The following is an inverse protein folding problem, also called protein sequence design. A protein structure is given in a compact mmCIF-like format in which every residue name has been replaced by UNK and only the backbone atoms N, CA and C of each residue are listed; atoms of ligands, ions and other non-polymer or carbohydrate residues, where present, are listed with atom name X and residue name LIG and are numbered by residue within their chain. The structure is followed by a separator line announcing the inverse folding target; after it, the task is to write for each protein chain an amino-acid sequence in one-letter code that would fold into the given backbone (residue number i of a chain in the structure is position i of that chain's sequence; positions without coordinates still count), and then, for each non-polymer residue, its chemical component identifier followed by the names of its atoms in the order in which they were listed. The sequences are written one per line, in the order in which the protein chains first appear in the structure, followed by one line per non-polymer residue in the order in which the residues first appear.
data_IF_919419507950
#
_entry.id   IF_919419507950
#
_cell.length_a   1.000
_cell.length_b   1.000
_cell.length_c   1.000
_cell.angle_alpha   90.00
_cell.angle_beta   90.00
_cell.angle_gamma   90.00
#
_symmetry.space_group_name_H-M   'P 1'
#
loop_
_entity.id
_entity.type
_entity.pdbx_description
1 polymer ?
#
# COMPACT_ATOMS: atom_id res chain seq x y z
N UNK A 1 24.24 16.01 31.19
CA UNK A 1 24.51 14.93 30.34
C UNK A 1 25.01 13.74 31.12
N UNK A 2 24.77 12.62 31.46
CA UNK A 2 25.20 11.30 32.59
C UNK A 2 26.28 11.17 31.86
N UNK A 3 27.45 10.90 32.61
CA UNK A 3 28.54 10.80 31.65
C UNK A 3 28.80 9.15 31.45
N UNK A 4 28.69 9.14 30.00
CA UNK A 4 29.21 7.40 29.72
C UNK A 4 30.70 6.58 30.63
N UNK A 5 30.26 5.67 31.06
CA UNK A 5 32.52 5.16 31.91
C UNK A 5 33.13 5.18 30.57
N UNK A 6 33.90 5.29 31.37
CA UNK A 6 35.49 5.05 30.35
C UNK A 6 35.83 3.78 29.77
N UNK A 7 36.19 3.71 29.12
CA UNK A 7 36.36 2.03 27.91
C UNK A 7 35.38 1.34 27.73
N UNK A 8 34.09 2.27 27.98
CA UNK A 8 33.33 1.67 26.74
C UNK A 8 33.30 1.06 25.74
N UNK A 9 33.25 -0.06 25.34
CA UNK A 9 33.41 -0.92 24.21
C UNK A 9 31.96 -1.05 23.28
N UNK A 10 32.03 -0.88 22.35
CA UNK A 10 30.55 -0.90 21.35
C UNK A 10 30.83 -1.41 19.97
N UNK A 11 30.53 -2.40 20.23
CA UNK A 11 30.85 -3.54 18.62
C UNK A 11 28.97 -3.62 18.37
N UNK A 12 29.26 -3.78 17.10
CA UNK A 12 27.66 -3.94 15.93
C UNK A 12 27.44 -5.79 16.13
N UNK A 13 26.45 -6.02 16.76
CA UNK A 13 25.83 -7.12 16.92
C UNK A 13 25.47 -7.97 16.20
N UNK A 14 26.12 -8.99 14.63
CA UNK A 14 25.70 -8.94 13.46
C UNK A 14 24.90 -10.54 13.78
N UNK A 15 24.61 -10.92 14.95
CA UNK A 15 24.19 -12.28 15.18
C UNK A 15 22.49 -11.45 15.29
N UNK A 16 22.59 -10.99 16.01
CA UNK A 16 20.87 -10.26 16.64
C UNK A 16 20.61 -9.49 15.16
N UNK A 17 21.53 -8.80 14.38
CA UNK A 17 21.01 -8.12 13.48
C UNK A 17 20.17 -9.21 12.21
N UNK A 18 20.93 -10.55 12.21
CA UNK A 18 20.47 -11.32 11.25
C UNK A 18 18.80 -12.00 11.80
N UNK A 19 19.32 -12.10 13.37
CA UNK A 19 18.15 -12.77 13.82
C UNK A 19 16.93 -11.67 14.14
N UNK A 20 16.92 -10.89 14.01
CA UNK A 20 15.75 -9.31 13.89
C UNK A 20 15.35 -9.60 12.39
N UNK A 21 16.14 -9.79 11.22
CA UNK A 21 16.26 -9.97 9.84
C UNK A 21 14.93 -10.74 9.65
N UNK A 22 15.56 -11.86 10.47
CA UNK A 22 14.61 -13.34 10.24
C UNK A 22 13.28 -13.31 10.61
N UNK A 23 12.92 -12.76 11.62
CA UNK A 23 12.09 -12.70 12.47
C UNK A 23 10.91 -11.40 11.75
N UNK A 24 11.72 -10.58 11.06
CA UNK A 24 10.77 -9.25 10.49
C UNK A 24 10.33 -9.72 9.01
N UNK A 25 11.05 -10.73 8.26
CA UNK A 25 10.39 -11.41 7.25
C UNK A 25 9.22 -12.40 7.78
N UNK A 26 9.88 -13.43 8.69
CA UNK A 26 8.83 -14.21 9.55
C UNK A 26 7.71 -13.76 9.30
N UNK A 27 7.40 -12.28 9.97
CA UNK A 27 5.92 -11.54 10.72
C UNK A 27 5.60 -11.09 9.44
N UNK A 28 6.37 -10.74 8.15
CA UNK A 28 6.13 -10.33 7.04
C UNK A 28 5.31 -11.21 5.92
N UNK A 29 6.24 -11.55 5.74
CA UNK A 29 5.51 -13.28 4.79
C UNK A 29 4.69 -13.78 5.62
N UNK A 30 4.21 -13.99 6.82
CA UNK A 30 3.46 -14.49 7.08
C UNK A 30 1.89 -14.77 6.72
N UNK A 31 1.72 -16.27 6.26
CA UNK A 31 1.03 -16.91 5.47
C UNK A 31 0.26 -16.53 4.34
N UNK A 32 -0.67 -18.04 3.38
CA UNK A 32 -0.66 -17.78 2.24
C UNK A 32 -2.12 -16.57 2.31
N UNK A 33 -2.41 -15.74 1.96
CA UNK A 33 -3.16 -15.26 1.77
C UNK A 33 -4.15 -15.24 0.59
N UNK A 34 -5.54 -16.06 1.05
CA UNK A 34 -6.20 -16.87 0.32
C UNK A 34 -7.45 -15.71 -0.26
N UNK A 35 -7.90 -16.19 -1.67
CA UNK A 35 -9.13 -15.08 -1.78
C UNK A 35 -8.20 -13.87 -2.92
N UNK A 36 -9.27 -12.76 -2.92
CA UNK A 36 -9.07 -11.63 -3.82
C UNK A 36 -8.81 -10.84 -3.06
N UNK A 37 -7.81 -9.61 -2.42
CA UNK A 37 -7.40 -9.13 -1.59
C UNK A 37 -8.15 -7.59 -2.34
N UNK A 38 -8.67 -6.05 -2.15
CA UNK A 38 -8.80 -5.40 -2.61
C UNK A 38 -7.40 -4.51 -2.90
N UNK A 39 -6.65 -4.50 -2.46
CA UNK A 39 -5.11 -4.43 -2.65
C UNK A 39 -4.85 -4.77 -4.12
N UNK A 40 -5.22 -6.26 -4.42
CA UNK A 40 -4.59 -6.92 -5.81
C UNK A 40 -5.74 -6.80 -7.37
N UNK A 41 -6.72 -5.56 -6.57
CA UNK A 41 -7.62 -4.98 -7.81
C UNK A 41 -7.12 -3.74 -7.93
N UNK A 42 -6.10 -3.51 -7.25
CA UNK A 42 -5.23 -2.25 -7.86
C UNK A 42 -3.99 -1.91 -9.20
N UNK A 43 -3.71 -3.73 -8.71
CA UNK A 43 -2.68 -3.89 -9.73
C UNK A 43 -2.70 -5.47 -9.96
N UNK A 44 -3.81 -5.74 -10.55
CA UNK A 44 -4.17 -6.93 -11.07
C UNK A 44 -3.11 -7.71 -11.76
N UNK A 45 -2.04 -7.37 -12.66
CA UNK A 45 -1.06 -8.50 -13.11
C UNK A 45 -0.05 -8.42 -11.96
N UNK A 46 0.43 -7.71 -11.30
CA UNK A 46 1.37 -7.91 -10.28
C UNK A 46 0.65 -9.08 -9.38
N UNK A 47 -0.73 -8.48 -9.16
CA UNK A 47 -1.67 -9.95 -8.35
C UNK A 47 -1.36 -10.95 -8.72
N UNK A 48 -1.69 -11.42 -10.00
CA UNK A 48 -1.64 -12.89 -11.11
C UNK A 48 -0.29 -13.38 -10.80
N UNK A 49 0.88 -12.72 -10.66
CA UNK A 49 2.04 -13.22 -10.78
C UNK A 49 2.56 -13.77 -9.44
N UNK A 50 2.12 -12.77 -8.94
CA UNK A 50 1.92 -13.33 -7.27
C UNK A 50 1.54 -14.81 -6.91
N UNK A 51 0.34 -14.53 -7.41
CA UNK A 51 -0.28 -15.56 -7.62
C UNK A 51 0.13 -16.66 -8.06
N UNK A 52 0.78 -16.81 -9.24
CA UNK A 52 1.09 -17.51 -9.76
C UNK A 52 2.58 -18.44 -9.51
N UNK A 53 3.60 -17.25 -8.93
CA UNK A 53 5.31 -17.73 -8.28
C UNK A 53 5.11 -17.13 -7.12
N UNK A 54 5.25 -17.74 -5.88
CA UNK A 54 5.61 -17.55 -4.55
C UNK A 54 7.01 -16.81 -4.51
N UNK A 55 7.54 -15.87 -4.90
CA UNK A 55 8.63 -15.47 -4.84
C UNK A 55 8.74 -14.85 -3.37
N UNK A 56 9.71 -14.89 -2.68
CA UNK A 56 10.43 -14.25 -1.55
C UNK A 56 10.30 -13.26 -1.46
N UNK A 57 9.88 -11.56 -0.70
CA UNK A 57 10.06 -10.33 -0.82
C UNK A 57 11.48 -10.05 -0.32
N UNK A 58 12.26 -9.27 -1.32
CA UNK A 58 13.40 -8.54 -0.76
C UNK A 58 13.74 -7.92 0.31
N UNK A 59 15.01 -8.49 0.85
CA UNK A 59 14.93 -7.71 2.27
C UNK A 59 14.43 -6.44 2.50
N UNK A 60 15.06 -5.17 1.76
CA UNK A 60 14.52 -4.12 1.09
C UNK A 60 12.92 -3.56 1.52
N UNK A 61 12.35 -4.48 0.45
CA UNK A 61 10.67 -4.62 0.70
C UNK A 61 10.20 -4.98 2.42
N UNK A 62 11.02 -5.95 2.87
CA UNK A 62 10.80 -6.36 4.10
C UNK A 62 11.13 -5.38 5.02
N UNK A 63 12.45 -4.30 4.84
CA UNK A 63 12.08 -3.51 6.33
C UNK A 63 11.44 -2.61 5.96
N UNK A 64 11.17 -2.48 4.57
CA UNK A 64 10.36 -0.89 4.45
C UNK A 64 8.82 -1.62 4.90
N UNK A 65 8.18 -2.58 5.00
CA UNK A 65 7.02 -3.13 5.69
C UNK A 65 6.86 -3.11 7.08
N UNK A 66 8.51 -3.42 7.56
CA UNK A 66 8.61 -3.55 9.30
C UNK A 66 8.40 -1.70 9.29
N UNK A 67 9.04 -0.89 9.10
CA UNK A 67 8.68 0.35 9.48
C UNK A 67 7.52 1.14 9.11
N UNK A 68 6.68 0.55 8.01
CA UNK A 68 5.49 1.05 7.82
C UNK A 68 4.15 0.44 8.81
N UNK A 69 4.18 -1.04 9.02
CA UNK A 69 3.66 -1.68 10.07
C UNK A 69 3.91 -0.92 11.55
N UNK A 70 4.61 -0.85 11.99
CA UNK A 70 5.36 -0.01 13.46
C UNK A 70 4.48 1.20 12.99
N UNK A 71 4.62 1.67 12.16
CA UNK A 71 4.25 3.56 12.37
C UNK A 71 2.82 3.27 12.02
N UNK A 72 2.04 2.21 11.31
CA UNK A 72 0.48 1.83 11.70
C UNK A 72 0.28 1.75 12.57
N UNK A 73 0.95 0.51 13.66
CA UNK A 73 0.49 0.61 14.95
C UNK A 73 0.41 1.67 16.26
N UNK A 74 1.80 2.69 16.06
CA UNK A 74 1.29 3.65 16.44
C UNK A 74 0.26 4.89 16.51
N UNK A 75 0.49 5.08 14.87
CA UNK A 75 -1.33 5.70 14.88
C UNK A 75 -2.51 4.92 15.45
N UNK A 76 -2.92 4.14 15.16
CA UNK A 76 -3.66 2.72 15.86
C UNK A 76 -4.02 2.74 17.17
N UNK A 77 -2.95 3.25 17.83
CA UNK A 77 -2.93 3.25 19.63
C UNK A 77 -3.65 4.75 20.05
N UNK A 78 -2.79 5.76 19.09
CA UNK A 78 -3.25 6.85 19.03
C UNK A 78 -4.83 7.23 19.18
N UNK A 79 -5.26 6.56 17.92
CA UNK A 79 -6.70 7.15 17.40
C UNK A 79 -7.58 6.36 18.76
N UNK A 80 -7.21 4.85 19.12
CA UNK A 80 -7.76 3.84 19.82
C UNK A 80 -7.73 4.60 21.35
N UNK A 81 -7.00 5.59 21.60
CA UNK A 81 -7.01 5.98 22.79
C UNK A 81 -7.72 7.28 23.15
N UNK A 82 -8.34 7.60 21.65
CA UNK A 82 -9.16 8.92 21.83
C UNK A 82 -10.61 8.35 21.52
N UNK A 83 -11.07 7.01 22.03
CA UNK A 83 -12.24 6.41 21.70
C UNK A 83 -13.29 6.48 20.25
N UNK A 84 -12.02 7.19 19.26
CA UNK A 84 -12.71 7.27 17.91
C UNK A 84 -13.07 6.53 16.94
N UNK A 85 -11.99 5.06 17.08
CA UNK A 85 -11.24 4.04 17.07
C UNK A 85 -12.21 2.70 17.29
N UNK A 86 -12.73 2.32 15.94
CA UNK A 86 -12.90 0.69 16.27
C UNK A 86 -12.01 0.18 15.08
N UNK A 87 -11.10 -1.28 15.62
CA UNK A 87 -10.74 -2.07 14.94
C UNK A 87 -11.93 -3.25 15.19
N UNK A 88 -11.99 -3.78 13.94
CA UNK A 88 -12.97 -5.61 14.52
C UNK A 88 -12.10 -6.09 15.12
N UNK A 89 -12.85 -6.64 16.14
CA UNK A 89 -11.69 -7.66 17.05
C UNK A 89 -10.96 -9.08 16.07
N UNK A 90 -11.80 -9.40 14.78
CA UNK A 90 -10.80 -10.70 13.79
C UNK A 90 -9.96 -10.16 12.52
N UNK A 91 -9.42 -8.85 13.54
CA UNK A 91 -8.61 -8.39 12.16
C UNK A 91 -9.03 -7.67 11.52
N UNK A 92 -10.13 -7.30 11.27
CA UNK A 92 -11.07 -6.46 10.09
C UNK A 92 -10.97 -6.88 8.84
N UNK A 93 -11.22 -7.93 8.19
CA UNK A 93 -11.09 -8.41 6.93
C UNK A 93 -12.69 -8.38 6.75
N UNK A 94 -13.59 -7.94 6.17
CA UNK A 94 -14.89 -7.84 5.20
C UNK A 94 -14.85 -8.31 3.77
N UNK A 95 -16.14 -9.03 3.39
CA UNK A 95 -16.50 -9.61 2.16
C UNK A 95 -17.60 -8.52 1.77
N UNK A 96 -16.99 -8.36 0.42
CA UNK A 96 -18.00 -7.52 -0.42
C UNK A 96 -18.05 -8.01 -1.90
N UNK A 97 -18.61 -9.03 -2.61
CA UNK A 97 -18.88 -9.57 -3.98
C UNK A 97 -17.52 -10.88 -3.93
N UNK A 98 -16.96 -11.44 -2.64
CA UNK A 98 -16.11 -12.29 -2.51
C UNK A 98 -14.31 -11.51 -2.36
N UNK A 99 -14.26 -9.93 -2.25
CA UNK A 99 -13.93 -9.65 -2.63
C UNK A 99 -13.01 -9.06 -0.91
N UNK A 100 -11.77 -9.87 -0.47
CA UNK A 100 -11.67 -9.28 0.49
C UNK A 100 -10.58 -7.62 1.17
N UNK A 101 -11.68 -6.86 2.10
CA UNK A 101 -10.45 -5.58 2.31
C UNK A 101 -10.66 -5.80 3.62
N UNK A 102 -9.56 -4.34 4.12
CA UNK A 102 -9.60 -4.22 5.51
C UNK A 102 -9.28 -2.67 5.38
N UNK A 103 -10.11 -1.56 5.64
CA UNK A 103 -9.40 -0.34 5.86
C UNK A 103 -8.54 -0.07 7.30
N UNK A 104 -7.79 0.37 7.36
CA UNK A 104 -6.74 0.60 8.36
C UNK A 104 -7.44 0.65 9.86
N UNK A 105 -8.84 1.37 9.34
CA UNK A 105 -10.11 1.82 10.75
C UNK A 105 -11.21 2.55 10.36
N UNK A 106 -12.49 2.45 10.93
CA UNK A 106 -13.25 3.15 10.67
C UNK A 106 -13.26 4.41 11.92
N UNK A 107 -13.97 5.05 11.52
CA UNK A 107 -14.20 6.98 12.43
C UNK A 107 -15.88 5.93 12.90
N UNK A 108 -15.56 6.08 14.31
CA UNK A 108 -16.74 6.08 15.40
C UNK A 108 -17.88 6.73 15.21
N UNK A 109 -17.72 7.57 14.32
CA UNK A 109 -18.84 8.53 14.49
C UNK A 109 -20.10 8.29 13.27
N UNK A 110 -19.46 8.16 12.20
CA UNK A 110 -19.95 8.22 10.74
C UNK A 110 -19.62 6.73 10.20
N UNK A 111 -18.80 6.09 10.66
CA UNK A 111 -18.00 4.68 10.01
C UNK A 111 -17.26 5.23 8.93
N UNK A 112 -17.00 6.18 8.27
CA UNK A 112 -16.07 6.60 7.55
C UNK A 112 -14.84 5.53 7.12
N UNK A 113 -14.39 5.10 6.40
CA UNK A 113 -13.16 4.32 6.25
C UNK A 113 -11.71 4.93 6.39
N UNK A 114 -10.32 4.96 6.71
CA UNK A 114 -9.55 5.44 7.01
C UNK A 114 -8.55 4.53 6.26
N UNK A 115 -7.66 4.96 5.37
CA UNK A 115 -6.44 4.67 4.92
C UNK A 115 -4.99 5.28 5.14
N UNK A 116 -3.90 4.56 6.03
CA UNK A 116 -2.98 4.85 6.03
C UNK A 116 -1.55 4.48 5.38
N UNK A 117 -0.55 5.37 4.67
CA UNK A 117 -0.29 5.22 3.84
C UNK A 117 1.32 6.16 4.65
N UNK A 118 2.50 5.13 4.40
CA UNK A 118 3.96 5.57 4.94
C UNK A 118 4.41 6.24 3.48
N UNK A 119 5.42 7.33 3.40
CA UNK A 119 5.88 7.49 2.37
C UNK A 119 7.61 8.28 2.78
N UNK A 120 8.37 8.59 1.69
CA UNK A 120 9.83 9.19 1.68
C UNK A 120 9.99 9.54 0.64
N UNK A 121 8.91 10.65 0.03
CA UNK A 121 8.72 11.41 -0.11
C UNK A 121 9.38 12.73 0.06
N UNK A 122 9.73 13.80 -0.45
CA UNK A 122 10.02 14.74 -0.12
C UNK A 122 8.80 15.84 0.37
N UNK A 123 7.79 15.85 -0.75
CA UNK A 123 6.81 17.28 -0.90
C UNK A 123 5.71 16.38 -1.07
N UNK A 124 4.76 16.41 -0.37
CA UNK A 124 3.40 17.32 -0.62
C UNK A 124 2.73 16.89 -2.18
N UNK A 125 1.83 16.33 -2.83
CA UNK A 125 1.16 16.49 -4.01
C UNK A 125 0.11 17.72 -4.04
N UNK A 126 0.14 18.24 -4.94
CA UNK A 126 -0.33 19.75 -4.90
C UNK A 126 -2.08 19.17 -4.64
N UNK A 127 -3.02 19.68 -3.76
CA UNK A 127 -4.47 19.68 -3.97
C UNK A 127 -4.49 20.72 -4.91
N UNK A 128 -6.07 20.39 -6.02
CA UNK A 128 -6.61 19.56 -6.16
C UNK A 128 -6.07 18.48 -6.91
N UNK A 129 -4.59 18.55 -7.44
CA UNK A 129 -3.96 17.31 -8.24
C UNK A 129 -3.43 16.53 -7.75
N UNK A 130 -3.74 16.04 -6.65
CA UNK A 130 -3.45 14.50 -5.55
C UNK A 130 -4.02 13.07 -6.70
N UNK A 131 -5.00 13.72 -7.58
CA UNK A 131 -5.88 12.19 -8.11
C UNK A 131 -4.81 12.16 -9.04
N UNK A 132 -4.35 13.05 -10.16
CA UNK A 132 -3.28 12.98 -10.75
C UNK A 132 -2.00 12.42 -10.64
N UNK A 133 -1.22 12.41 -9.25
CA UNK A 133 0.02 11.92 -8.90
C UNK A 133 -0.33 10.39 -8.91
N UNK A 134 0.68 9.68 -10.10
CA UNK A 134 0.59 7.92 -10.12
C UNK A 134 0.64 7.31 -9.05
N UNK A 135 1.22 7.79 -7.60
CA UNK A 135 2.03 6.92 -6.45
C UNK A 135 0.59 7.48 -5.23
N UNK A 136 0.30 8.35 -5.49
CA UNK A 136 -1.53 8.80 -4.32
C UNK A 136 -2.45 8.70 -5.35
N UNK A 137 -2.76 8.42 -6.29
CA UNK A 137 -3.95 7.62 -6.99
C UNK A 137 -4.31 6.31 -6.69
N UNK A 138 -3.22 5.51 -6.43
CA UNK A 138 -3.60 4.23 -5.60
C UNK A 138 -3.90 4.07 -4.76
N UNK A 139 -3.32 4.84 -3.59
CA UNK A 139 -4.17 5.14 -2.23
C UNK A 139 -5.41 5.57 -2.50
N UNK A 140 -5.53 6.81 -3.17
CA UNK A 140 -6.87 6.95 -3.60
C UNK A 140 -8.19 5.57 -3.69
N UNK A 141 -7.42 5.17 -5.21
CA UNK A 141 -8.05 3.86 -5.04
C UNK A 141 -8.46 2.54 -4.44
N UNK A 142 -7.69 2.83 -3.75
CA UNK A 142 -7.70 2.13 -2.42
C UNK A 142 -9.00 2.32 -1.12
N UNK A 143 -8.94 3.42 -1.10
CA UNK A 143 -9.65 4.45 -0.09
C UNK A 143 -11.33 4.61 -1.17
N UNK A 144 -11.06 4.38 -2.35
CA UNK A 144 -12.46 4.65 -3.12
C UNK A 144 -13.16 3.57 -3.05
N UNK A 145 -12.29 2.63 -3.28
CA UNK A 145 -12.46 1.02 -3.07
C UNK A 145 -13.05 0.54 -1.29
N UNK A 146 -13.11 1.44 -0.74
CA UNK A 146 -13.14 0.49 0.46
C UNK A 146 -14.25 1.66 0.76
N UNK A 147 -14.46 3.17 0.51
CA UNK A 147 -15.74 3.67 0.55
C UNK A 147 -17.08 3.09 -0.26
N UNK A 148 -16.37 2.87 -0.80
CA UNK A 148 -17.77 1.99 -1.91
C UNK A 148 -18.04 1.03 -1.48
N UNK A 149 -17.12 -0.04 -0.86
CA UNK A 149 -17.72 -0.98 0.19
C UNK A 149 -18.48 -0.97 0.74
N UNK A 150 -18.10 0.13 1.75
CA UNK A 150 -18.97 0.18 3.50
C UNK A 150 -20.10 1.58 2.52
N UNK A 151 -20.07 2.19 1.77
CA UNK A 151 -21.11 2.85 1.69
C UNK A 151 -21.55 4.25 2.31
N UNK A 152 -20.00 4.80 1.88
CA UNK A 152 -19.89 6.12 2.75
C UNK A 152 -19.11 6.99 1.80
N UNK A 153 -20.08 8.25 2.11
CA UNK A 153 -19.28 9.34 0.88
C UNK A 153 -18.25 9.93 1.35
N UNK A 154 -17.70 9.71 2.69
CA UNK A 154 -16.41 10.50 2.93
C UNK A 154 -15.55 8.96 3.63
N UNK A 155 -14.34 9.63 3.32
CA UNK A 155 -13.42 8.46 3.77
C UNK A 155 -11.79 9.47 4.33
N UNK A 156 -10.71 9.15 4.91
CA UNK A 156 -9.77 9.72 4.78
C UNK A 156 -8.71 8.93 4.24
N UNK A 157 -7.42 9.59 3.58
CA UNK A 157 -6.28 9.54 3.51
C UNK A 157 -4.65 10.37 4.45
N UNK A 158 -4.55 9.24 5.48
CA UNK A 158 -3.73 9.30 6.24
C UNK A 158 -2.34 9.56 5.70
N UNK A 159 -1.40 10.47 5.46
CA UNK A 159 -0.25 10.24 4.71
C UNK A 159 1.12 10.14 6.27
N UNK A 160 1.65 9.37 6.29
CA UNK A 160 2.99 9.76 6.74
C UNK A 160 4.10 10.12 6.09
N UNK A 161 4.64 11.00 6.34
CA UNK A 161 5.83 11.36 5.33
C UNK A 161 7.47 11.47 6.77
N UNK A 162 8.01 10.03 5.98
CA UNK A 162 9.29 10.14 7.00
C UNK A 162 10.39 11.41 6.86
N UNK A 163 10.33 12.12 5.21
CA UNK A 163 10.95 12.71 5.07
C UNK A 163 10.43 14.30 4.67
N UNK A 164 9.84 14.55 5.16
CA UNK A 164 9.25 15.91 4.44
C UNK A 164 9.50 17.05 4.29
N UNK A 165 10.24 17.66 3.28
CA UNK A 165 10.60 18.78 3.37
C UNK A 165 10.11 20.66 3.21
N UNK A 166 9.96 21.00 4.22
CA UNK A 166 9.55 22.43 4.56
C UNK A 166 10.93 23.34 4.93
N UNK A 167 10.96 24.68 3.98
CA UNK A 167 12.06 25.27 4.49
C UNK A 167 13.53 25.23 4.79
N UNK A 168 13.70 24.08 3.13
CA UNK A 168 15.26 23.46 3.84
C UNK A 168 15.08 22.62 4.90
N UNK A 169 14.50 22.51 5.49
CA UNK A 169 14.91 21.30 6.89
C UNK A 169 13.58 19.74 6.07
N UNK A 170 14.26 18.71 7.00
CA UNK A 170 13.41 17.63 6.24
C UNK A 170 12.86 16.98 7.99
N UNK A 171 11.44 16.83 8.06
CA UNK A 171 10.95 16.35 9.22
C UNK A 171 9.59 15.57 9.09
N UNK A 172 10.22 14.49 9.40
CA UNK A 172 8.34 13.43 9.78
C UNK A 172 6.99 14.84 9.85
N UNK A 173 6.61 14.11 9.40
CA UNK A 173 4.91 14.94 9.35
C UNK A 173 3.81 14.07 9.07
N UNK A 174 2.68 14.25 9.11
CA UNK A 174 1.59 13.43 9.30
C UNK A 174 0.46 14.63 8.48
N UNK A 175 -0.07 13.98 7.35
CA UNK A 175 -1.14 14.74 6.45
C UNK A 175 -2.34 14.13 6.18
N UNK A 176 -3.30 14.69 6.48
CA UNK A 176 -4.90 14.08 6.61
C UNK A 176 -5.24 14.58 5.21
N UNK A 177 -5.95 13.78 4.54
CA UNK A 177 -6.97 14.33 3.53
C UNK A 177 -9.02 13.84 3.15
N UNK A 178 -9.40 14.42 3.77
CA UNK A 178 -10.96 14.02 3.55
C UNK A 178 -10.95 13.91 2.12
N UNK A 179 -11.54 12.80 1.35
CA UNK A 179 -12.50 12.66 0.22
C UNK A 179 -13.45 12.54 0.28
N UNK A 180 -14.48 12.78 -0.82
CA UNK A 180 -15.74 12.90 -0.59
C UNK A 180 -16.34 12.33 -2.29
N UNK A 181 -16.84 11.73 -2.54
CA UNK A 181 -17.34 10.74 -3.18
C UNK A 181 -19.23 11.33 -3.24
N UNK A 182 -19.59 11.42 -4.44
CA UNK A 182 -20.88 11.14 -4.87
C UNK A 182 -21.86 9.85 -4.57
N UNK A 183 -22.94 9.38 -4.51
CA UNK A 183 -23.70 8.05 -4.42
C UNK A 183 -23.25 7.65 -5.88
N UNK A 184 -23.12 8.17 -6.59
CA UNK A 184 -23.21 8.02 -8.66
C UNK A 184 -21.50 7.04 -8.75
N UNK A 185 -20.53 7.97 -8.12
CA UNK A 185 -19.01 7.61 -8.33
C UNK A 185 -18.66 6.35 -7.48
N UNK A 186 -19.50 6.16 -6.18
CA UNK A 186 -19.43 5.06 -5.33
C UNK A 186 -19.99 3.83 -6.12
N UNK A 187 -20.94 4.16 -6.81
CA UNK A 187 -21.66 2.98 -7.66
C UNK A 187 -21.04 2.68 -8.92
N UNK A 188 -20.31 3.71 -9.30
CA UNK A 188 -19.48 3.22 -10.21
C UNK A 188 -18.03 2.53 -10.02
N UNK A 189 -17.40 2.64 -8.73
CA UNK A 189 -16.61 2.40 -8.33
C UNK A 189 -16.73 0.54 -7.90
N UNK A 190 -17.88 0.46 -7.64
CA UNK A 190 -18.53 -0.95 -7.11
C UNK A 190 -18.72 -2.00 -8.62
N UNK A 191 -18.58 -1.38 -9.68
CA UNK A 191 -18.78 -1.98 -10.66
C UNK A 191 -17.34 -2.02 -11.60
N UNK A 192 -16.83 -1.32 -11.17
CA UNK A 192 -15.35 -1.30 -11.58
C UNK A 192 -14.28 -2.28 -10.32
N UNK A 193 -14.83 -2.66 -9.61
CA UNK A 193 -14.34 -3.74 -8.13
C UNK A 193 -14.99 -4.88 -8.64
N UNK A 194 -15.95 -4.93 -9.02
CA UNK A 194 -16.70 -6.42 -9.66
C UNK A 194 -16.39 -6.86 -11.02
N UNK A 195 -15.86 -6.22 -12.12
CA UNK A 195 -15.07 -5.68 -13.20
C UNK A 195 -13.85 -6.66 -13.08
N UNK A 196 -13.33 -6.29 -12.40
CA UNK A 196 -11.84 -6.11 -12.01
C UNK A 196 -11.73 -7.54 -11.70
N UNK A 197 -12.22 -7.87 -10.57
CA UNK A 197 -12.19 -9.17 -9.75
C UNK A 197 -12.39 -10.21 -10.77
N UNK A 198 -13.40 -10.11 -11.87
CA UNK A 198 -14.14 -10.75 -12.65
C UNK A 198 -12.81 -11.31 -13.42
N UNK A 199 -12.26 -10.08 -14.37
CA UNK A 199 -10.94 -10.28 -15.26
C UNK A 199 -9.90 -10.89 -14.42
N UNK A 200 -9.59 -10.44 -12.90
CA UNK A 200 -8.79 -11.25 -12.65
C UNK A 200 -8.83 -12.62 -12.61
N UNK A 201 -10.21 -13.39 -11.91
CA UNK A 201 -10.37 -14.23 -11.67
C UNK A 201 -10.31 -15.60 -12.88
N UNK A 202 -10.68 -14.56 -14.07
CA UNK A 202 -10.60 -15.26 -15.62
C UNK A 202 -9.15 -15.41 -16.02
N UNK A 203 -8.42 -14.58 -15.60
CA UNK A 203 -6.57 -14.58 -16.18
C UNK A 203 -6.42 -16.12 -15.42
N UNK A 204 -6.74 -16.00 -14.10
CA UNK A 204 -6.21 -17.15 -12.95
C UNK A 204 -7.21 -18.44 -13.64
N UNK A 205 -8.01 -18.48 -13.87
CA UNK A 205 -8.36 -19.59 -14.70
C UNK A 205 -7.90 -20.24 -16.08
N UNK A 206 -7.97 -18.95 -16.73
CA UNK A 206 -7.35 -19.60 -18.10
C UNK A 206 -5.89 -19.51 -18.22
N UNK A 207 -5.16 -19.21 -17.03
CA UNK A 207 -4.08 -18.76 -17.29
C UNK A 207 -3.15 -17.61 -17.97
N UNK A 208 -4.14 -16.61 -18.34
CA UNK A 208 -3.57 -15.68 -19.37
C UNK A 208 -3.93 -14.21 -18.95
N UNK A 209 -2.73 -14.09 -18.60
CA UNK A 209 -2.64 -12.48 -17.80
C UNK A 209 -2.75 -11.65 -19.01
N UNK A 210 -2.88 -11.81 -20.14
CA UNK A 210 -2.73 -10.95 -21.15
C UNK A 210 -3.95 -10.17 -21.63
N UNK A 211 -5.13 -10.51 -20.56
CA UNK A 211 -6.57 -9.90 -20.77
C UNK A 211 -6.22 -9.14 -19.28
N UNK A 212 -5.40 -8.98 -18.52
CA UNK A 212 -5.11 -7.85 -17.55
C UNK A 212 -4.33 -6.36 -17.76
N UNK A 213 -4.77 -5.93 -17.66
CA UNK A 213 -3.72 -4.50 -17.55
C UNK A 213 -2.59 -4.33 -17.21
N UNK A 214 -2.15 -3.64 -18.18
CA UNK A 214 -0.48 -3.17 -17.77
C UNK A 214 -0.67 -2.65 -16.25
N UNK A 215 0.63 -3.06 -15.62
CA UNK A 215 0.92 -2.08 -14.01
C UNK A 215 1.50 -0.96 -14.60
N UNK A 216 1.66 0.01 -13.36
CA UNK A 216 1.81 1.43 -13.95
C UNK A 216 3.41 1.50 -14.41
N UNK A 217 3.78 2.35 -15.56
CA UNK A 217 5.62 1.98 -15.82
C UNK A 217 6.26 2.15 -15.02
N UNK A 218 6.03 2.86 -13.85
CA UNK A 218 6.80 3.37 -12.69
C UNK A 218 7.28 2.20 -11.50
N UNK A 219 6.20 0.99 -11.75
CA UNK A 219 6.35 -0.22 -10.48
C UNK A 219 7.59 -0.97 -11.46
N UNK A 220 7.61 -1.16 -13.08
CA UNK A 220 8.11 -1.98 -13.67
C UNK A 220 9.46 -2.03 -13.19
N UNK A 221 10.07 -0.46 -12.68
CA UNK A 221 11.50 -0.47 -12.41
C UNK A 221 12.07 -1.74 -11.28
N UNK A 222 10.98 -1.86 -10.14
CA UNK A 222 11.17 -2.72 -8.81
C UNK A 222 10.16 -4.09 -9.04
N UNK A 223 9.76 -4.48 -9.94
CA UNK A 223 9.11 -5.23 -10.33
C UNK A 223 9.95 -6.52 -10.33
N UNK A 224 9.61 -7.89 -9.70
CA UNK A 224 10.96 -8.81 -9.41
C UNK A 224 10.05 -9.92 -11.10
N UNK A 225 8.97 -9.61 -11.40
CA UNK A 225 8.25 -10.20 -12.67
C UNK A 225 8.79 -9.57 -13.68
N UNK A 226 9.37 -8.49 -13.76
CA UNK A 226 9.48 -7.44 -15.03
C UNK A 226 10.33 -8.32 -16.01
N UNK A 227 11.44 -8.24 -15.81
CA UNK A 227 12.31 -9.06 -16.64
C UNK A 227 12.01 -10.83 -17.12
N UNK A 228 11.34 -11.24 -16.58
CA UNK A 228 10.93 -13.17 -16.60
C UNK A 228 9.83 -13.16 -17.83
N UNK A 229 8.82 -12.24 -17.00
CA UNK A 229 7.28 -12.10 -17.69
C UNK A 229 6.61 -11.08 -18.87
N UNK A 230 7.02 -9.73 -18.45
CA UNK A 230 6.85 -8.30 -18.81
C UNK A 230 7.78 -8.18 -20.40
N UNK A 231 8.89 -8.31 -20.04
CA UNK A 231 10.05 -7.83 -20.95
C UNK A 231 9.96 -8.93 -22.19
N UNK A 232 10.10 -10.02 -22.16
CA UNK A 232 9.75 -10.71 -23.19
C UNK A 232 8.74 -10.87 -24.13
N UNK A 233 7.73 -10.51 -23.86
CA UNK A 233 6.84 -9.69 -24.71
C UNK A 233 6.38 -8.03 -25.42
N UNK A 234 7.45 -7.67 -25.54
CA UNK A 234 8.03 -6.33 -26.09
C UNK A 234 7.90 -4.86 -25.47
N UNK A 235 7.29 -5.55 -24.22
CA UNK A 235 6.83 -3.95 -23.26
C UNK A 235 8.33 -3.03 -22.72
N UNK A 236 9.74 -3.54 -23.45
CA UNK A 236 10.87 -2.54 -22.87
C UNK A 236 10.44 -0.64 -22.70
N UNK A 237 9.55 -0.75 -24.33
CA UNK A 237 9.59 0.77 -24.55
C UNK A 237 8.35 1.92 -23.21
N UNK A 238 7.83 1.00 -22.55
CA UNK A 238 6.89 1.73 -21.15
C UNK A 238 8.29 1.95 -20.09
N UNK A 239 9.31 1.46 -20.06
CA UNK A 239 9.95 1.36 -18.73
C UNK A 239 10.98 2.66 -18.97
N UNK A 240 11.53 2.31 -20.20
CA UNK A 240 12.54 3.88 -20.85
C UNK A 240 11.88 5.31 -20.88
N UNK A 241 10.71 4.88 -21.41
CA UNK A 241 9.57 6.13 -21.57
C UNK A 241 9.40 7.30 -20.29
N UNK A 242 8.57 5.89 -19.07
CA UNK A 242 8.98 6.49 -17.71
C UNK A 242 10.31 7.19 -17.01
N UNK A 243 11.55 6.53 -17.41
CA UNK A 243 12.52 7.53 -16.77
C UNK A 243 12.41 8.47 -17.87
N UNK A 244 12.45 8.93 -18.71
CA UNK A 244 12.36 9.98 -19.46
C UNK A 244 11.35 11.00 -19.17
N UNK A 245 10.76 10.78 -19.12
CA UNK A 245 9.34 11.63 -18.36
C UNK A 245 9.81 12.25 -16.69
N UNK A 246 10.51 11.65 -16.26
CA UNK A 246 10.67 11.44 -14.58
C UNK A 246 12.32 12.50 -14.29
N UNK A 247 13.14 12.86 -15.53
CA UNK A 247 14.09 13.51 -15.54
C UNK A 247 14.44 15.02 -16.06
N UNK A 248 12.95 14.87 -16.40
CA UNK A 248 12.69 16.52 -17.72
C UNK A 248 11.89 17.11 -16.55
#
# INVERSE_FOLDING_TARGET
MLPLPKNLTIDRDYEEEQNLAKLAREHIERGDRTGIHMSDLIDTRLAYFKWLTKQPLPDRLINMFVVGQALHAVLLCIKGGTGDYTRPPDGGTKLFEEIQYSPDFLEMGDGSPNEIKTTRSFYLPKTPYLPNDSTYHMYLEQLVGYMACEDKPIGRLTLLYLNHKEDNKTTPSIFVFKVTCTPAQLEAMRRIIVKTKDQLTLAKETKNHLILPLCRPWKCRDCEFFQDACKPEGRHEFGQKAEKEWTA
#
